data_IF_943557725845
#
_entry.id   IF_943557725845
#
_cell.length_a   1.000
_cell.length_b   1.000
_cell.length_c   1.000
_cell.angle_alpha   90.00
_cell.angle_beta   90.00
_cell.angle_gamma   90.00
#
_symmetry.space_group_name_H-M   'P 1'
#
loop_
_entity.id
_entity.type
_entity.pdbx_description
1 polymer ?
#
# COMPACT_ATOMS: atom_id res chain seq x y z
N UNK A 1 22.37 -0.52 -2.71
CA UNK A 1 21.20 -0.62 -3.47
C UNK A 1 19.86 -1.23 -3.09
N UNK A 2 19.09 -0.11 -2.70
CA UNK A 2 17.63 0.06 -2.67
C UNK A 2 16.85 0.62 -3.05
N UNK A 3 17.01 1.50 -3.72
CA UNK A 3 16.00 2.82 -4.09
C UNK A 3 14.93 2.17 -4.60
N UNK A 4 14.76 0.96 -5.51
CA UNK A 4 13.37 0.61 -6.29
C UNK A 4 12.50 0.49 -4.84
N UNK A 5 12.73 -0.33 -3.81
CA UNK A 5 11.81 -0.82 -3.03
C UNK A 5 11.32 0.25 -2.20
N UNK A 6 12.27 1.32 -2.06
CA UNK A 6 12.22 2.38 -1.35
C UNK A 6 11.12 3.56 -1.68
N UNK A 7 11.47 3.03 -3.05
CA UNK A 7 10.22 4.22 -4.19
C UNK A 7 8.57 2.74 -4.16
N UNK A 8 8.82 1.48 -4.21
CA UNK A 8 7.91 1.09 -3.81
C UNK A 8 7.09 1.23 -2.82
N UNK A 9 7.60 1.51 -1.31
CA UNK A 9 7.23 1.50 -0.23
C UNK A 9 6.21 3.09 -0.71
N UNK A 10 7.15 3.96 -1.04
CA UNK A 10 6.65 5.34 -1.32
C UNK A 10 5.75 5.31 -2.15
N UNK A 11 5.36 4.94 -3.17
CA UNK A 11 4.10 4.63 -3.95
C UNK A 11 2.98 4.11 -3.32
N UNK A 12 2.75 3.10 -1.97
CA UNK A 12 2.39 2.40 -2.02
C UNK A 12 1.32 3.57 -1.09
N UNK A 13 2.08 4.30 -0.14
CA UNK A 13 1.98 5.18 1.14
C UNK A 13 1.35 6.22 0.15
N UNK A 14 1.65 6.74 -1.02
CA UNK A 14 0.92 7.91 -2.08
C UNK A 14 -0.38 7.36 -2.56
N UNK A 15 -0.70 6.27 -2.97
CA UNK A 15 -1.72 5.72 -2.79
C UNK A 15 -2.68 5.60 -1.62
N UNK A 16 -2.59 5.07 -0.71
CA UNK A 16 -3.34 5.49 0.63
C UNK A 16 -3.60 6.84 0.73
N UNK A 17 -2.73 8.23 0.42
CA UNK A 17 -3.24 9.36 0.26
C UNK A 17 -4.17 9.77 -0.65
N UNK A 18 -4.09 9.11 -1.68
CA UNK A 18 -5.44 9.30 -3.04
C UNK A 18 -6.33 8.65 -2.13
N UNK A 19 -6.68 7.95 -1.60
CA UNK A 19 -7.59 6.43 -1.21
C UNK A 19 -8.48 7.68 -0.15
N UNK A 20 -7.89 7.93 1.09
CA UNK A 20 -7.98 8.80 2.05
C UNK A 20 -8.70 10.18 2.15
N UNK A 21 -8.10 10.62 0.85
CA UNK A 21 -8.50 12.22 0.07
C UNK A 21 -7.41 12.97 0.16
N UNK A 22 -6.57 12.98 1.30
CA UNK A 22 -5.46 13.75 1.30
C UNK A 22 -5.09 14.38 -0.04
N UNK A 23 -4.72 13.66 -0.56
CA UNK A 23 -4.27 14.54 -2.28
C UNK A 23 -5.92 14.24 -2.69
N UNK A 24 -6.57 15.47 -2.63
CA UNK A 24 -8.04 15.42 -3.09
C UNK A 24 -7.76 15.10 -4.51
N UNK A 25 -9.25 14.92 -4.83
CA UNK A 25 -9.51 13.86 -6.22
C UNK A 25 -10.07 15.43 -7.14
N UNK A 26 -10.60 16.80 -6.52
CA UNK A 26 -10.85 17.59 -7.16
C UNK A 26 -10.14 18.52 -6.59
N UNK A 27 -8.97 19.12 -6.92
CA UNK A 27 -7.87 19.88 -5.88
C UNK A 27 -8.17 21.59 -6.45
N UNK A 28 -8.19 22.00 -5.42
CA UNK A 28 -8.98 23.62 -5.39
C UNK A 28 -7.62 24.63 -5.72
N UNK A 29 -5.96 23.97 -5.17
CA UNK A 29 -5.05 24.75 -5.28
C UNK A 29 -4.14 23.55 -6.49
N UNK A 30 -3.50 24.40 -7.41
CA UNK A 30 -2.57 23.09 -8.48
C UNK A 30 -3.18 21.71 -8.36
N UNK A 31 -2.48 20.93 -9.76
CA UNK A 31 -3.35 20.03 -10.40
C UNK A 31 -2.86 18.79 -9.77
N UNK A 32 -4.16 17.66 -9.63
CA UNK A 32 -3.68 16.47 -8.96
C UNK A 32 -2.83 16.16 -9.13
N UNK A 33 -1.92 15.90 -10.27
CA UNK A 33 -0.60 15.60 -11.01
C UNK A 33 0.82 16.16 -9.87
N UNK A 34 0.84 17.33 -10.08
CA UNK A 34 1.77 18.23 -9.12
C UNK A 34 1.54 17.83 -7.56
N UNK A 35 0.41 17.85 -7.08
CA UNK A 35 0.58 17.14 -5.70
C UNK A 35 0.67 16.05 -5.36
N UNK A 36 0.31 14.94 -6.48
CA UNK A 36 1.06 13.81 -6.31
C UNK A 36 2.59 13.60 -6.16
N UNK A 37 3.37 14.53 -7.41
CA UNK A 37 4.53 14.24 -7.25
C UNK A 37 5.54 15.16 -6.11
N UNK A 38 4.47 16.30 -5.70
CA UNK A 38 5.04 16.76 -4.46
C UNK A 38 5.06 15.75 -3.36
N UNK A 39 3.97 14.98 -3.41
CA UNK A 39 3.54 13.92 -2.11
C UNK A 39 4.48 12.84 -1.96
N UNK A 40 4.68 12.46 -3.33
CA UNK A 40 5.55 11.57 -3.80
C UNK A 40 7.25 11.44 -3.42
N UNK A 41 7.60 12.90 -3.82
CA UNK A 41 8.97 12.62 -3.18
C UNK A 41 8.94 13.09 -1.51
N UNK A 42 8.01 13.67 -0.92
CA UNK A 42 8.35 13.48 0.16
C UNK A 42 7.73 12.26 0.85
N UNK A 43 7.06 11.65 0.54
CA UNK A 43 6.98 10.62 1.36
C UNK A 43 7.84 9.74 0.87
N UNK A 44 8.53 9.41 -0.50
CA UNK A 44 9.87 8.58 -0.85
C UNK A 44 10.99 8.99 0.47
N UNK A 45 11.60 10.63 1.00
CA UNK A 45 12.42 10.74 1.92
C UNK A 45 12.06 10.55 2.92
N UNK A 46 11.04 10.56 3.72
CA UNK A 46 9.99 9.74 4.68
C UNK A 46 10.28 8.16 5.19
N UNK A 47 10.39 8.01 3.78
CA UNK A 47 10.22 6.07 4.22
C UNK A 47 12.22 6.12 4.14
N UNK A 48 12.57 6.58 3.27
CA UNK A 48 14.16 6.80 3.23
C UNK A 48 15.21 6.81 4.70
N UNK A 49 14.16 7.99 5.51
CA UNK A 49 14.36 8.26 6.97
C UNK A 49 14.38 7.72 7.82
N UNK A 50 13.09 7.13 8.12
CA UNK A 50 12.36 5.46 8.27
C UNK A 50 13.34 4.07 8.83
N UNK A 51 13.43 3.90 7.36
CA UNK A 51 14.54 2.59 6.98
C UNK A 51 15.41 2.90 7.60
N UNK A 52 16.64 4.07 7.53
CA UNK A 52 17.43 4.53 8.01
C UNK A 52 17.51 4.29 9.60
N UNK A 53 16.89 4.66 10.38
CA UNK A 53 16.41 4.56 11.69
C UNK A 53 16.44 2.89 12.01
N UNK A 54 15.44 2.26 11.84
CA UNK A 54 15.27 1.09 11.75
C UNK A 54 16.39 -0.25 11.43
N UNK A 55 16.85 0.35 10.56
CA UNK A 55 18.58 -0.54 10.44
C UNK A 55 19.63 -0.08 11.31
N UNK A 56 19.69 1.37 11.32
CA UNK A 56 20.39 1.57 12.45
C UNK A 56 20.02 1.23 14.03
N UNK A 57 18.50 0.59 14.13
CA UNK A 57 18.21 -0.22 15.81
C UNK A 57 18.40 -1.90 15.64
N UNK A 58 19.01 -2.07 14.42
CA UNK A 58 18.46 -3.59 14.87
C UNK A 58 19.39 -4.53 13.17
N UNK A 59 20.92 -3.91 13.95
CA UNK A 59 21.62 -4.37 13.00
C UNK A 59 22.30 -5.86 13.25
N UNK A 60 21.81 -6.54 14.37
CA UNK A 60 21.78 -8.13 14.55
C UNK A 60 20.89 -8.69 13.72
N UNK A 61 19.56 -8.16 12.81
CA UNK A 61 18.72 -8.93 12.11
C UNK A 61 19.11 -9.10 10.56
N UNK A 62 18.75 -10.07 9.64
CA UNK A 62 18.90 -9.87 8.44
C UNK A 62 18.06 -9.48 7.29
N UNK A 63 19.71 -8.23 6.73
CA UNK A 63 18.54 -7.54 6.00
C UNK A 63 17.32 -7.92 5.28
N UNK A 64 17.61 -9.09 4.53
CA UNK A 64 16.16 -9.63 4.11
C UNK A 64 14.79 -9.95 5.22
N UNK A 65 15.20 -10.37 6.51
CA UNK A 65 13.90 -10.06 7.15
C UNK A 65 13.57 -8.46 7.75
N UNK A 66 14.33 -7.91 7.49
CA UNK A 66 13.90 -6.44 7.96
C UNK A 66 13.14 -5.93 6.88
N UNK A 67 13.67 -5.87 5.75
CA UNK A 67 12.91 -5.93 4.26
C UNK A 67 11.75 -6.34 4.20
N UNK A 68 11.62 -7.27 4.73
CA UNK A 68 10.15 -8.35 4.56
C UNK A 68 9.61 -7.38 5.56
N UNK A 69 9.78 -7.38 6.99
CA UNK A 69 9.28 -6.93 8.06
C UNK A 69 8.39 -5.08 7.52
N UNK A 70 9.37 -4.59 7.25
CA UNK A 70 9.26 -2.99 6.74
C UNK A 70 8.36 -2.82 5.95
N UNK A 71 8.57 -4.04 4.44
CA UNK A 71 7.41 -3.79 3.69
C UNK A 71 6.05 -3.95 4.35
N UNK A 72 5.86 -4.99 5.19
CA UNK A 72 4.18 -5.39 6.06
C UNK A 72 4.11 -4.54 6.75
N UNK A 73 4.78 -3.56 7.16
CA UNK A 73 5.07 -2.27 8.29
C UNK A 73 4.30 -0.84 7.14
N UNK A 74 4.73 -0.95 6.13
CA UNK A 74 4.12 -0.12 5.34
C UNK A 74 2.88 -0.61 4.85
N UNK A 75 2.87 -1.43 4.25
CA UNK A 75 1.39 -2.14 4.02
C UNK A 75 0.38 -2.07 5.06
N UNK A 76 0.33 -2.73 6.28
CA UNK A 76 -0.35 -2.12 7.73
C UNK A 76 -0.75 -0.36 7.36
N UNK A 77 0.34 0.08 7.79
CA UNK A 77 0.43 1.28 7.56
C UNK A 77 -0.60 1.99 6.31
N UNK A 78 -0.83 1.84 5.48
CA UNK A 78 -0.82 2.29 4.18
C UNK A 78 -2.69 2.03 4.31
N UNK A 79 -2.91 1.31 5.42
CA UNK A 79 -4.61 0.17 5.75
C UNK A 79 -4.74 1.10 6.61
N UNK A 80 -4.31 1.99 7.34
CA UNK A 80 -4.63 2.67 8.27
C UNK A 80 -5.52 3.84 7.96
N UNK A 81 -4.30 4.64 6.89
CA UNK A 81 -3.98 5.48 6.33
C UNK A 81 -5.94 5.43 5.70
N UNK A 82 -5.72 4.66 4.89
CA UNK A 82 -7.11 4.37 3.55
C UNK A 82 -8.59 4.20 4.72
N UNK A 83 -8.58 3.51 5.58
CA UNK A 83 -9.64 3.35 6.53
C UNK A 83 -9.64 4.76 7.44
N UNK A 84 -8.76 5.80 7.52
CA UNK A 84 -9.22 7.10 8.28
C UNK A 84 -8.59 6.84 9.86
N UNK A 85 -7.53 6.05 10.47
CA UNK A 85 -6.93 5.74 11.53
C UNK A 85 -5.84 6.77 11.78
N UNK A 86 -5.33 7.01 10.32
CA UNK A 86 -4.31 8.09 9.90
C UNK A 86 -5.21 9.16 9.24
N UNK A 87 -5.79 10.55 10.28
CA UNK A 87 -6.82 11.13 9.29
C UNK A 87 -6.37 11.91 7.93
N UNK A 88 -7.01 12.75 7.57
CA UNK A 88 -6.74 13.61 6.56
C UNK A 88 -5.92 14.74 7.19
N UNK A 89 -7.22 15.41 7.81
CA UNK A 89 -6.60 16.65 8.69
C UNK A 89 -7.25 16.08 10.14
N UNK A 90 -5.54 15.69 11.29
CA UNK A 90 -6.10 15.69 12.38
C UNK A 90 -5.12 16.73 13.18
N UNK A 91 -6.38 17.26 14.17
CA UNK A 91 -6.23 17.68 15.11
C UNK A 91 -5.12 17.56 16.10
N UNK A 92 -4.59 16.61 16.49
CA UNK A 92 -4.12 16.34 17.73
C UNK A 92 -2.80 15.59 17.65
N UNK A 93 -2.23 15.50 16.32
CA UNK A 93 -0.91 14.91 15.80
C UNK A 93 -0.34 15.80 14.87
N UNK A 94 0.51 15.70 14.10
CA UNK A 94 1.29 16.00 12.51
C UNK A 94 0.83 14.53 12.16
N UNK A 95 0.62 15.03 10.60
CA UNK A 95 -0.19 13.53 10.21
C UNK A 95 1.70 12.82 9.84
N UNK A 96 2.39 13.57 9.29
CA UNK A 96 3.68 12.49 8.78
C UNK A 96 4.38 12.44 10.20
N UNK A 97 4.87 12.78 10.56
CA UNK A 97 5.09 12.16 12.09
C UNK A 97 4.41 11.25 12.32
N UNK A 98 3.18 11.05 12.58
CA UNK A 98 2.19 10.08 12.76
C UNK A 98 2.15 8.43 11.77
N UNK A 99 2.82 8.78 10.61
CA UNK A 99 2.75 7.85 9.72
C UNK A 99 4.28 7.13 10.03
N UNK A 100 5.50 7.90 10.29
CA UNK A 100 6.58 7.28 10.82
C UNK A 100 6.49 6.71 12.11
N UNK A 101 6.08 7.03 13.03
CA UNK A 101 5.36 6.05 14.49
C UNK A 101 4.58 4.95 13.57
N UNK A 102 3.51 5.02 13.00
CA UNK A 102 2.98 3.89 13.07
C UNK A 102 3.59 3.09 12.39
N UNK A 103 4.85 3.30 11.25
CA UNK A 103 5.76 2.00 10.53
C UNK A 103 6.57 1.66 11.61
N UNK A 104 6.70 2.30 12.08
CA UNK A 104 7.61 1.57 13.58
C UNK A 104 7.18 0.92 14.32
N UNK A 105 6.25 1.30 14.75
CA UNK A 105 5.20 0.36 15.52
C UNK A 105 4.99 -0.82 14.95
N UNK A 106 4.25 -1.17 13.52
CA UNK A 106 4.43 -1.48 12.72
C UNK A 106 5.46 -2.54 12.44
N UNK A 107 5.88 -2.18 12.33
CA UNK A 107 7.64 -3.06 11.75
C UNK A 107 8.18 -3.81 13.16
N UNK A 108 8.34 -3.43 14.51
CA UNK A 108 8.17 -3.39 15.45
C UNK A 108 7.69 -4.97 16.26
N UNK A 109 5.86 -4.84 15.83
CA UNK A 109 4.87 -5.57 16.00
C UNK A 109 5.31 -7.17 14.40
N UNK A 110 5.46 -6.87 13.09
CA UNK A 110 5.71 -7.72 12.41
C UNK A 110 7.27 -8.44 12.80
N UNK A 111 7.60 -7.78 13.21
CA UNK A 111 9.35 -8.59 13.52
C UNK A 111 9.15 -9.30 15.01
N UNK A 112 8.43 -8.89 15.89
CA UNK A 112 8.57 -9.74 17.16
C UNK A 112 7.49 -11.12 16.41
N UNK A 113 6.10 -10.94 15.43
CA UNK A 113 5.26 -12.13 15.07
C UNK A 113 6.09 -12.79 13.88
N UNK A 114 7.34 -12.54 13.64
CA UNK A 114 7.38 -12.97 12.24
C UNK A 114 8.84 -13.98 12.91
N UNK A 115 9.13 -13.72 14.56
CA UNK A 115 9.69 -14.72 15.05
C UNK A 115 9.24 -15.67 15.71
N UNK A 116 7.99 -15.20 16.28
CA UNK A 116 6.97 -16.23 16.99
C UNK A 116 6.44 -17.07 16.26
N UNK A 117 5.85 -16.74 15.19
CA UNK A 117 5.35 -17.65 14.07
C UNK A 117 6.22 -18.37 13.25
N UNK A 118 7.46 -18.61 13.43
CA UNK A 118 8.29 -19.00 12.37
C UNK A 118 8.15 -18.91 11.26
N UNK A 119 7.73 -17.44 10.65
CA UNK A 119 8.12 -17.06 9.62
C UNK A 119 9.41 -17.03 8.43
N UNK A 120 9.83 -17.61 8.24
CA UNK A 120 10.94 -17.65 7.19
C UNK A 120 10.80 -16.70 5.70
N UNK A 121 11.46 -15.54 5.41
CA UNK A 121 10.89 -14.78 4.49
C UNK A 121 11.82 -15.60 3.15
N UNK A 122 10.25 -16.41 2.42
CA UNK A 122 10.73 -16.85 1.38
C UNK A 122 11.14 -15.89 0.09
N UNK A 123 12.19 -15.46 -0.45
CA UNK A 123 12.71 -14.56 -1.45
C UNK A 123 11.53 -15.10 -2.85
N UNK A 124 11.13 -14.19 -3.59
CA UNK A 124 10.25 -14.22 -4.89
C UNK A 124 11.03 -15.27 -5.82
N UNK A 125 10.61 -16.14 -6.28
CA UNK A 125 11.50 -17.36 -6.97
C UNK A 125 11.47 -16.38 -8.56
N UNK A 126 12.92 -16.34 -8.16
CA UNK A 126 13.62 -15.55 -10.14
C UNK A 126 12.72 -17.00 -10.52
N UNK A 127 11.49 -16.81 -11.50
CA UNK A 127 11.33 -17.55 -12.83
C UNK A 127 12.54 -17.27 -13.85
N UNK A 128 13.25 -18.30 -13.37
CA UNK A 128 14.42 -18.63 -14.48
C UNK A 128 13.28 -19.43 -15.16
N UNK A 129 12.85 -18.79 -16.71
CA UNK A 129 12.50 -19.45 -17.98
C UNK A 129 13.00 -20.27 -18.89
N UNK A 130 12.90 -21.69 -18.12
CA UNK A 130 12.77 -22.61 -18.36
C UNK A 130 12.78 -22.88 -20.29
N UNK A 131 13.64 -22.86 -21.13
CA UNK A 131 13.62 -23.16 -22.43
C UNK A 131 12.78 -24.06 -22.33
N UNK A 132 10.94 -24.21 -23.47
CA UNK A 132 10.49 -25.28 -23.29
C UNK A 132 10.75 -25.24 -25.26
N UNK A 133 11.44 -25.61 -25.33
CA UNK A 133 11.35 -25.98 -26.94
C UNK A 133 9.81 -26.52 -27.67
N UNK A 134 9.39 -25.40 -28.45
CA UNK A 134 8.62 -25.81 -29.28
C UNK A 134 8.41 -26.84 -30.39
N UNK A 135 8.00 -28.20 -30.07
CA UNK A 135 7.70 -29.29 -30.80
C UNK A 135 5.93 -29.36 -31.07
N UNK A 136 5.68 -29.00 -32.31
CA UNK A 136 4.17 -29.82 -32.79
C UNK A 136 3.17 -30.31 -31.50
N UNK A 137 1.96 -30.00 -32.15
CA UNK A 137 0.65 -30.64 -32.31
C UNK A 137 0.02 -31.05 -31.29
N UNK A 138 -0.81 -30.14 -31.32
CA UNK A 138 -2.58 -31.35 -31.28
C UNK A 138 -3.77 -30.06 -30.35
N UNK A 139 -5.18 -30.58 -31.00
CA UNK A 139 -5.79 -30.15 -31.32
C UNK A 139 -6.57 -30.11 -29.90
N UNK A 140 -7.36 -28.88 -29.23
CA UNK A 140 -8.52 -29.25 -28.40
C UNK A 140 -9.35 -27.97 -27.83
N UNK A 141 -10.31 -28.00 -28.21
CA UNK A 141 -11.10 -26.66 -27.90
C UNK A 141 -11.92 -25.99 -26.57
N UNK A 142 -11.87 -24.97 -26.07
CA UNK A 142 -12.35 -24.98 -24.59
C UNK A 142 -12.68 -23.19 -24.34
N UNK A 143 -13.97 -22.61 -25.04
CA UNK A 143 -14.21 -21.63 -25.42
C UNK A 143 -14.71 -20.79 -23.58
N UNK A 144 -13.93 -19.97 -22.92
CA UNK A 144 -13.56 -19.57 -21.78
C UNK A 144 -15.30 -18.64 -22.10
N UNK A 145 -16.27 -18.12 -21.30
CA UNK A 145 -17.14 -17.26 -21.38
C UNK A 145 -16.85 -16.54 -20.09
N UNK A 146 -16.52 -15.74 -20.50
CA UNK A 146 -16.36 -14.35 -19.06
C UNK A 146 -18.02 -13.87 -18.82
N UNK A 147 -18.09 -13.74 -18.09
CA UNK A 147 -19.68 -13.71 -17.12
C UNK A 147 -18.99 -12.47 -16.57
N UNK A 148 -19.17 -11.04 -17.16
CA UNK A 148 -19.43 -9.78 -16.69
C UNK A 148 -20.54 -9.70 -15.94
N UNK A 149 -20.38 -9.64 -13.87
CA UNK A 149 -21.53 -9.03 -13.29
C UNK A 149 -21.69 -7.59 -13.32
N UNK A 150 -22.70 -7.16 -13.58
CA UNK A 150 -22.54 -5.65 -13.96
C UNK A 150 -23.22 -5.14 -11.89
N UNK A 151 -22.15 -4.79 -11.04
CA UNK A 151 -22.85 -3.74 -10.15
C UNK A 151 -23.30 -2.58 -10.29
N UNK A 152 -24.79 -2.43 -10.36
CA UNK A 152 -25.38 -1.36 -10.15
C UNK A 152 -27.16 -1.72 -9.88
N UNK A 153 -26.68 -1.55 -8.48
CA UNK A 153 -28.25 -1.34 -8.24
C UNK A 153 -28.51 0.12 -7.41
N UNK A 154 -29.05 0.98 -8.23
CA UNK A 154 -29.36 2.13 -7.76
C UNK A 154 -30.57 1.92 -6.64
N UNK A 155 -29.92 2.79 -5.56
CA UNK A 155 -31.14 2.75 -4.05
C UNK A 155 -32.55 3.83 -4.88
N UNK A 156 -33.42 3.27 -5.17
CA UNK A 156 -34.65 4.01 -5.17
C UNK A 156 -34.78 4.76 -3.75
N UNK A 157 -34.46 6.06 -4.10
CA UNK A 157 -35.49 6.76 -3.32
C UNK A 157 -36.26 6.98 -2.76
N UNK A 158 -36.84 6.96 -1.61
CA UNK A 158 -37.73 6.56 -1.29
C UNK A 158 -38.06 8.54 -1.13
N UNK A 159 -39.85 8.03 -1.55
CA UNK A 159 -40.33 9.97 -1.74
C UNK A 159 -40.84 10.34 -0.24
N UNK A 160 -40.39 11.26 0.02
CA UNK A 160 -40.98 11.71 1.73
C UNK A 160 -42.50 12.62 1.03
N UNK A 161 -43.68 11.88 1.52
CA UNK A 161 -44.57 12.26 1.31
C UNK A 161 -44.27 13.58 2.66
N UNK A 162 -44.90 14.68 1.68
CA UNK A 162 -45.11 16.03 2.56
C UNK A 162 -46.43 15.96 3.45
N UNK A 163 -46.08 16.10 4.75
CA UNK A 163 -47.86 16.23 5.14
C UNK A 163 -48.37 17.56 4.99
N UNK A 164 -49.48 17.92 4.64
CA UNK A 164 -50.29 18.61 4.80
C UNK A 164 -50.42 19.48 5.50
N UNK A 165 -50.45 20.81 5.95
CA UNK A 165 -50.71 21.21 7.25
C UNK A 165 -52.26 22.14 6.57
#
# INVERSE_FOLDING_TARGET
MNNAFLFDCAVKLCCSDHVSGFISAKPVIDTREKLTEQRLNYVYQLVNKVKEKIQSQNQSETEEKVIYCFKKAIELTCSDISCGVIAVEPILYDRNDKICETIEFYFDLTLAMTSSLQVSPALPANIQNSSINNSSDSKSAGGYKTIVVPVYQKMKKAKLKKGKR
#
